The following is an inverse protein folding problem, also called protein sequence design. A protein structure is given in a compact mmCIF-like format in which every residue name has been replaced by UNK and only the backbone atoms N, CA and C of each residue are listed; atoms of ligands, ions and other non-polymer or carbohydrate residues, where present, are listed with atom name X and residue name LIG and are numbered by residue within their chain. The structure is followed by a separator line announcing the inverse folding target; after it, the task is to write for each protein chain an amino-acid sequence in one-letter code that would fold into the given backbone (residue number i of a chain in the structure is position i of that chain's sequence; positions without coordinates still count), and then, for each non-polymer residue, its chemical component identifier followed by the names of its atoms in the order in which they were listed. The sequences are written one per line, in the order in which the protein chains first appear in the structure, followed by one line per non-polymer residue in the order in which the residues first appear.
data_IF_722700543986
#
_entry.id   IF_722700543986
#
_cell.length_a   1.000
_cell.length_b   1.000
_cell.length_c   1.000
_cell.angle_alpha   90.00
_cell.angle_beta   90.00
_cell.angle_gamma   90.00
#
_symmetry.space_group_name_H-M   'P 1'
#
loop_
_entity.id
_entity.type
_entity.pdbx_description
1 polymer ?
#
# COMPACT_ATOMS: atom_id res chain seq x y z
N UNK A 1 0.62 9.52 -109.45
CA UNK A 1 0.93 11.17 -109.28
C UNK A 1 -0.23 11.57 -107.75
N UNK A 2 0.85 11.91 -106.65
CA UNK A 2 1.53 12.44 -106.23
C UNK A 2 0.59 13.74 -105.63
N UNK A 3 0.84 13.94 -104.08
CA UNK A 3 0.70 14.54 -103.13
C UNK A 3 -0.04 14.16 -101.97
N UNK A 4 -0.06 13.99 -100.87
CA UNK A 4 0.64 14.96 -99.56
C UNK A 4 -0.24 16.73 -99.43
N UNK A 5 -0.44 16.25 -97.95
CA UNK A 5 -0.48 16.84 -96.93
C UNK A 5 -1.55 16.64 -95.81
N UNK A 6 -1.21 16.69 -94.68
CA UNK A 6 -0.74 16.90 -93.00
C UNK A 6 -2.36 17.35 -92.69
N UNK A 7 -2.80 16.84 -91.49
CA UNK A 7 -2.52 17.52 -90.41
C UNK A 7 -3.11 16.95 -88.59
N UNK A 8 -2.62 17.06 -87.98
CA UNK A 8 -2.98 16.43 -86.51
C UNK A 8 -4.69 16.13 -85.78
N UNK A 9 -4.82 15.58 -84.73
CA UNK A 9 -5.04 16.23 -83.57
C UNK A 9 -5.82 14.66 -83.16
N UNK A 10 -5.12 14.65 -81.44
CA UNK A 10 -5.62 14.14 -80.05
C UNK A 10 -6.95 13.06 -80.09
N UNK A 11 -6.16 11.73 -79.69
CA UNK A 11 -7.36 11.38 -78.62
C UNK A 11 -6.91 10.29 -77.46
N UNK A 12 -7.31 10.21 -76.57
CA UNK A 12 -6.67 9.30 -74.95
C UNK A 12 -6.41 8.44 -75.02
N UNK A 13 -5.30 7.87 -74.23
CA UNK A 13 -4.74 6.43 -73.75
C UNK A 13 -6.39 5.90 -72.85
N UNK A 14 -5.92 4.46 -72.66
CA UNK A 14 -6.70 3.51 -72.09
C UNK A 14 -6.24 2.72 -71.72
N UNK A 15 -4.73 2.46 -70.77
CA UNK A 15 -4.16 1.06 -70.51
C UNK A 15 -4.68 0.81 -68.92
N UNK A 16 -5.66 -0.12 -69.25
CA UNK A 16 -5.86 -0.68 -68.15
C UNK A 16 -5.17 -1.02 -67.18
N UNK A 17 -4.42 -0.75 -66.06
CA UNK A 17 -3.06 -1.20 -64.95
C UNK A 17 -4.32 -1.83 -64.36
N UNK A 18 -3.42 -3.00 -64.18
CA UNK A 18 -3.61 -4.17 -62.98
C UNK A 18 -3.55 -3.82 -61.19
N UNK A 19 -4.44 -3.39 -60.51
CA UNK A 19 -4.59 -2.91 -59.20
C UNK A 19 -3.80 -3.84 -58.76
N UNK A 20 -2.71 -3.35 -58.01
CA UNK A 20 -1.97 -4.13 -56.48
C UNK A 20 -2.97 -3.74 -55.69
N UNK A 21 -3.75 -4.47 -55.30
CA UNK A 21 -4.40 -4.04 -53.99
C UNK A 21 -3.21 -4.48 -52.73
N UNK A 22 -2.23 -3.04 -52.55
CA UNK A 22 -1.75 -2.05 -51.29
C UNK A 22 -2.61 -2.74 -50.00
N UNK A 23 -1.70 -4.21 -49.78
CA UNK A 23 -1.95 -4.53 -48.39
C UNK A 23 -1.63 -3.36 -46.97
N UNK A 24 -2.37 -3.02 -46.49
CA UNK A 24 -1.61 -1.76 -45.54
C UNK A 24 -0.79 -2.59 -44.54
N UNK A 25 0.17 -2.43 -44.45
CA UNK A 25 0.95 -3.06 -43.31
C UNK A 25 0.00 -2.89 -42.19
N UNK A 26 -0.68 -3.68 -41.28
CA UNK A 26 -0.81 -3.54 -39.65
C UNK A 26 0.41 -3.56 -38.87
N UNK A 27 0.46 -2.27 -38.61
CA UNK A 27 1.10 -1.44 -37.65
C UNK A 27 1.20 -2.26 -36.39
N UNK A 28 1.87 -3.14 -35.39
CA UNK A 28 1.45 -4.14 -34.35
C UNK A 28 1.14 -2.66 -33.33
N UNK A 29 0.24 -2.66 -33.39
CA UNK A 29 -0.07 -1.84 -32.00
C UNK A 29 0.94 -1.93 -30.94
N UNK A 30 1.82 -0.80 -31.04
CA UNK A 30 2.77 -0.31 -30.08
C UNK A 30 2.32 -0.23 -28.44
N UNK A 31 2.66 -1.03 -27.53
CA UNK A 31 2.12 -1.27 -25.96
C UNK A 31 2.94 0.02 -25.72
N UNK A 32 1.79 1.13 -25.28
CA UNK A 32 2.67 2.91 -25.29
C UNK A 32 2.53 3.06 -23.65
N UNK A 33 2.65 1.78 -23.31
CA UNK A 33 2.59 1.49 -21.57
C UNK A 33 3.68 2.00 -21.02
N UNK A 34 4.02 2.91 -19.95
CA UNK A 34 5.60 2.72 -18.90
C UNK A 34 5.49 1.65 -18.25
N UNK A 35 6.84 0.53 -18.59
CA UNK A 35 6.85 -0.52 -17.76
C UNK A 35 7.61 0.16 -16.42
N UNK A 36 7.52 -1.16 -15.62
CA UNK A 36 8.31 -1.23 -14.20
C UNK A 36 8.58 -2.36 -13.64
N UNK A 37 9.74 -2.25 -13.03
CA UNK A 37 10.62 -3.65 -11.93
C UNK A 37 10.35 -3.06 -11.18
N UNK A 38 10.28 -3.87 -9.87
CA UNK A 38 10.51 -3.61 -8.65
C UNK A 38 11.04 -5.07 -7.88
N UNK A 39 12.21 -5.11 -7.09
CA UNK A 39 12.63 -5.85 -5.90
C UNK A 39 11.78 -6.33 -5.07
N UNK A 40 11.26 -7.77 -4.35
CA UNK A 40 10.59 -7.44 -3.21
C UNK A 40 11.39 -6.69 -1.90
N UNK A 41 12.46 -6.30 -1.99
CA UNK A 41 13.23 -5.61 -0.31
C UNK A 41 12.62 -4.12 -1.07
N UNK A 42 12.19 -3.42 -1.63
CA UNK A 42 11.84 -1.94 -2.23
C UNK A 42 10.34 -1.96 -1.85
N UNK A 43 9.64 -2.45 -0.64
CA UNK A 43 8.93 -1.71 -0.21
C UNK A 43 8.19 -0.85 0.28
N UNK A 44 7.26 0.35 0.61
CA UNK A 44 7.31 1.41 0.42
C UNK A 44 7.34 1.59 2.03
N UNK A 45 7.51 2.43 2.54
CA UNK A 45 8.16 3.09 3.95
C UNK A 45 6.37 3.88 4.85
N UNK A 46 6.17 4.62 3.89
CA UNK A 46 4.74 5.11 4.14
C UNK A 46 3.32 4.53 5.13
N UNK A 47 3.51 3.32 5.31
CA UNK A 47 2.53 2.41 5.64
C UNK A 47 2.51 1.96 6.95
N UNK A 48 1.30 1.97 7.86
CA UNK A 48 1.37 1.47 9.61
C UNK A 48 0.33 1.08 9.47
N UNK A 49 0.11 0.36 10.57
CA UNK A 49 -1.01 -0.17 11.09
C UNK A 49 -1.08 0.52 12.67
N UNK A 50 -2.35 1.16 13.16
CA UNK A 50 -2.66 1.80 14.04
C UNK A 50 -2.13 1.59 15.79
N UNK A 51 -2.34 0.03 15.54
CA UNK A 51 -2.16 -0.89 16.93
C UNK A 51 -1.90 -2.27 16.71
N UNK A 52 -1.25 -2.81 17.44
CA UNK A 52 -0.86 -4.43 17.45
C UNK A 52 -2.04 -5.58 17.00
N UNK A 53 -3.50 -5.10 17.01
CA UNK A 53 -4.33 -5.88 16.95
C UNK A 53 -5.17 -6.16 15.64
N UNK A 54 -4.47 -5.15 15.02
CA UNK A 54 -4.39 -4.61 13.39
C UNK A 54 -3.49 -5.36 12.77
N UNK A 55 -2.27 -5.08 13.07
CA UNK A 55 -0.70 -6.37 12.71
C UNK A 55 -1.00 -7.66 12.90
N UNK A 56 -2.08 -8.23 13.81
CA UNK A 56 -2.19 -9.50 14.49
C UNK A 56 -2.36 -10.37 13.23
N UNK A 57 -1.62 -11.63 13.52
CA UNK A 57 -1.95 -12.83 12.13
C UNK A 57 -2.55 -13.91 12.75
N UNK A 58 -2.42 -14.05 14.25
CA UNK A 58 -3.40 -15.36 14.30
C UNK A 58 -4.62 -15.60 13.71
N UNK A 59 -5.25 -16.83 13.64
CA UNK A 59 -6.46 -17.22 13.04
C UNK A 59 -7.76 -15.96 13.27
N UNK A 60 -7.66 -15.69 14.99
CA UNK A 60 -8.88 -14.95 15.36
C UNK A 60 -8.90 -13.56 14.88
N UNK A 61 -7.82 -12.90 14.92
CA UNK A 61 -7.89 -11.62 14.63
C UNK A 61 -6.45 -10.80 13.58
N UNK A 62 -7.20 -11.78 12.63
CA UNK A 62 -5.94 -11.35 11.41
C UNK A 62 -7.04 -10.78 10.28
N UNK A 63 -7.47 -9.39 10.72
CA UNK A 63 -8.34 -8.74 10.12
C UNK A 63 -7.86 -8.55 8.28
N UNK A 64 -6.88 -8.06 8.43
CA UNK A 64 -6.14 -7.88 7.24
C UNK A 64 -6.11 -8.77 6.08
N UNK A 65 -5.65 -9.96 6.56
CA UNK A 65 -6.19 -11.15 5.33
C UNK A 65 -7.55 -11.94 6.05
N UNK A 66 -8.70 -11.25 6.35
CA UNK A 66 -10.01 -11.65 6.40
C UNK A 66 -10.12 -10.48 5.26
N UNK A 67 -9.78 -9.39 5.17
CA UNK A 67 -10.13 -8.26 4.21
C UNK A 67 -9.86 -8.74 2.92
N UNK A 68 -8.19 -8.65 2.55
CA UNK A 68 -7.71 -8.49 1.54
C UNK A 68 -7.26 -9.68 1.14
N UNK A 69 -7.31 -10.97 2.17
CA UNK A 69 -7.46 -12.63 1.06
C UNK A 69 -8.16 -12.94 1.06
N UNK A 70 -9.38 -12.60 1.96
CA UNK A 70 -10.77 -13.36 1.53
C UNK A 70 -11.10 -12.91 -0.41
N UNK A 71 -12.18 -13.78 -0.66
CA UNK A 71 -12.60 -13.73 -2.38
C UNK A 71 -13.76 -11.97 -1.91
N UNK A 72 -14.01 -12.67 -1.06
CA UNK A 72 -15.39 -11.18 -0.54
C UNK A 72 -14.58 -11.00 0.82
N UNK A 73 -14.57 -9.45 1.22
CA UNK A 73 -13.76 -9.00 2.22
C UNK A 73 -14.56 -9.33 3.59
N UNK A 74 -14.33 -9.48 4.66
CA UNK A 74 -14.85 -9.94 5.56
C UNK A 74 -13.87 -8.81 6.84
N UNK A 75 -14.96 -8.12 7.50
CA UNK A 75 -15.13 -7.07 8.65
C UNK A 75 -15.36 -7.77 9.77
N UNK A 76 -14.52 -7.43 10.57
CA UNK A 76 -14.98 -8.00 12.10
C UNK A 76 -15.42 -6.43 12.59
N UNK A 77 -16.78 -6.18 12.92
CA UNK A 77 -17.58 -4.53 13.19
C UNK A 77 -16.89 -4.01 14.35
N UNK A 78 -16.68 -5.38 16.05
CA UNK A 78 -16.13 -4.87 17.10
C UNK A 78 -15.06 -3.80 16.91
N UNK A 79 -14.03 -3.86 15.66
CA UNK A 79 -12.78 -3.26 15.34
C UNK A 79 -12.92 -2.51 14.25
N UNK A 80 -14.14 -2.38 13.83
CA UNK A 80 -14.31 -0.91 13.20
C UNK A 80 -14.10 0.55 13.58
N UNK A 81 -13.10 1.20 12.65
CA UNK A 81 -12.53 2.74 13.58
C UNK A 81 -13.51 3.96 12.77
N UNK A 82 -14.32 4.01 13.64
CA UNK A 82 -15.68 5.28 14.11
C UNK A 82 -14.68 6.54 13.57
N UNK A 83 -13.73 6.91 14.10
CA UNK A 83 -12.93 8.13 14.50
C UNK A 83 -11.85 8.21 14.07
N UNK A 84 -11.17 8.84 13.59
CA UNK A 84 -9.39 9.51 13.94
C UNK A 84 -8.97 10.78 13.46
N UNK A 85 -8.58 10.98 14.20
CA UNK A 85 -7.27 12.14 14.10
C UNK A 85 -5.62 11.41 13.75
N UNK A 86 -5.13 11.63 12.96
CA UNK A 86 -3.87 11.76 13.01
C UNK A 86 -2.60 12.78 12.75
N UNK A 87 -1.70 12.26 13.61
CA UNK A 87 -0.48 13.48 14.26
C UNK A 87 0.64 13.15 13.72
N UNK A 88 1.28 14.18 13.34
CA UNK A 88 2.46 14.07 12.74
C UNK A 88 3.72 15.33 13.80
N UNK A 89 4.51 14.59 14.12
CA UNK A 89 5.53 15.67 14.82
C UNK A 89 5.81 17.10 13.70
N UNK A 90 5.70 17.99 14.90
CA UNK A 90 6.34 19.22 13.71
C UNK A 90 7.66 19.96 15.05
N UNK A 91 8.57 20.10 13.97
CA UNK A 91 10.03 21.07 14.69
C UNK A 91 9.73 22.36 14.79
N UNK A 92 8.35 23.20 14.03
CA UNK A 92 8.49 24.48 14.40
C UNK A 92 7.13 25.17 15.72
N UNK A 93 8.28 25.82 16.12
CA UNK A 93 7.10 26.30 17.73
C UNK A 93 5.94 27.18 16.85
N UNK A 94 5.56 28.03 15.64
CA UNK A 94 4.51 28.57 14.64
C UNK A 94 3.56 27.59 13.98
N UNK A 95 3.43 26.29 14.13
CA UNK A 95 2.63 25.24 13.44
C UNK A 95 1.10 25.26 14.96
N UNK A 96 0.24 25.58 13.85
CA UNK A 96 -1.17 25.35 15.02
C UNK A 96 -1.24 24.18 15.30
N UNK A 97 -0.93 23.41 16.61
CA UNK A 97 -0.48 22.09 16.84
C UNK A 97 -0.83 21.83 18.20
N UNK A 98 -0.83 20.64 18.99
CA UNK A 98 -1.09 20.40 20.34
C UNK A 98 0.56 19.55 21.06
N UNK A 99 0.68 19.95 22.28
CA UNK A 99 1.72 19.54 22.83
C UNK A 99 1.07 17.88 23.21
N UNK A 100 2.04 16.53 22.79
CA UNK A 100 1.07 15.72 23.63
C UNK A 100 2.56 14.42 23.79
N UNK A 101 2.05 13.27 24.71
CA UNK A 101 2.93 12.21 24.88
C UNK A 101 2.28 11.15 23.88
N UNK A 102 2.92 10.79 23.34
CA UNK A 102 2.52 9.36 22.76
C UNK A 102 3.06 7.67 23.22
N UNK A 103 2.78 7.13 22.97
CA UNK A 103 2.68 5.63 23.60
C UNK A 103 2.44 4.78 22.55
N UNK A 104 3.03 3.81 22.72
CA UNK A 104 2.56 2.40 21.84
C UNK A 104 1.89 1.52 22.66
N UNK A 105 2.37 1.26 24.01
CA UNK A 105 1.18 0.25 24.29
C UNK A 105 0.23 1.00 25.69
N UNK A 106 -0.93 1.92 24.77
CA UNK A 106 -1.55 2.97 25.56
C UNK A 106 -2.83 1.92 25.89
N UNK A 107 -3.18 2.23 27.24
CA UNK A 107 -4.60 0.71 27.37
C UNK A 107 -5.78 1.33 26.65
N UNK A 108 -6.92 1.40 26.41
CA UNK A 108 -8.04 2.29 25.95
C UNK A 108 -8.96 2.53 27.53
N UNK A 109 -9.53 3.89 26.75
CA UNK A 109 -10.43 4.72 27.85
C UNK A 109 -11.95 4.19 27.57
N UNK A 110 -13.10 4.81 28.42
CA UNK A 110 -14.42 4.99 27.88
C UNK A 110 -14.25 6.84 27.50
N UNK A 111 -15.65 7.26 26.76
CA UNK A 111 -15.48 8.54 26.50
C UNK A 111 -15.70 9.27 27.48
N UNK A 112 -16.38 8.69 28.42
CA UNK A 112 -16.50 9.70 30.01
C UNK A 112 -15.39 10.03 30.84
N UNK A 113 -14.10 9.60 30.25
CA UNK A 113 -12.58 9.63 31.19
C UNK A 113 -11.74 10.25 30.69
N UNK A 114 -10.90 11.20 30.63
CA UNK A 114 -9.90 11.45 30.08
C UNK A 114 -8.45 10.54 30.69
N UNK A 115 -7.34 10.31 30.07
CA UNK A 115 -6.09 9.84 30.78
C UNK A 115 -5.79 10.92 31.74
N UNK A 116 -4.87 10.03 33.15
CA UNK A 116 -4.34 10.45 34.14
C UNK A 116 -3.36 11.75 33.62
N UNK A 117 -3.08 12.75 34.46
CA UNK A 117 -2.51 13.57 34.48
C UNK A 117 -0.35 13.01 34.54
N UNK A 118 -0.58 11.84 34.80
CA UNK A 118 0.84 11.35 35.03
C UNK A 118 1.33 10.59 33.00
N UNK A 119 0.55 10.53 32.83
CA UNK A 119 1.13 10.07 31.48
C UNK A 119 0.95 11.46 30.34
N UNK A 120 0.50 12.46 30.75
CA UNK A 120 0.77 14.05 29.97
C UNK A 120 2.48 14.55 30.40
N UNK A 121 2.80 14.03 31.59
CA UNK A 121 4.07 14.70 31.72
C UNK A 121 4.76 13.75 32.08
N UNK A 122 5.39 12.83 31.44
CA UNK A 122 6.26 11.89 31.79
C UNK A 122 7.85 12.27 31.80
N UNK A 123 8.35 11.99 32.87
CA UNK A 123 10.02 12.05 33.12
C UNK A 123 11.16 11.21 32.32
N UNK A 124 10.74 10.39 31.38
CA UNK A 124 11.71 9.48 30.72
C UNK A 124 11.13 9.02 29.31
N UNK A 125 11.96 9.62 28.43
CA UNK A 125 11.58 8.60 27.01
C UNK A 125 12.24 7.20 26.87
N UNK A 126 11.28 6.30 26.18
CA UNK A 126 11.84 4.77 25.99
C UNK A 126 11.64 5.16 24.20
N UNK A 127 13.10 4.97 24.09
CA UNK A 127 12.61 4.98 22.33
C UNK A 127 11.60 3.48 22.07
N UNK A 128 11.42 3.22 20.85
CA UNK A 128 10.05 2.68 20.80
C UNK A 128 8.55 2.66 21.41
N UNK A 129 8.54 2.95 22.99
CA UNK A 129 7.91 2.94 23.69
C UNK A 129 7.00 4.28 23.85
N UNK A 130 7.53 5.19 23.92
CA UNK A 130 7.12 6.45 23.93
C UNK A 130 7.92 7.44 23.56
N UNK A 131 7.12 8.83 22.78
CA UNK A 131 7.75 10.17 22.56
C UNK A 131 7.33 10.59 23.13
N UNK A 132 7.61 12.54 23.02
CA UNK A 132 6.89 13.24 23.50
C UNK A 132 7.38 14.40 22.31
N UNK A 133 6.02 15.14 21.75
CA UNK A 133 6.61 16.07 20.53
C UNK A 133 5.30 17.29 20.65
N UNK A 134 5.76 18.45 19.77
CA UNK A 134 4.48 19.16 19.19
C UNK A 134 3.91 18.46 18.33
N UNK A 135 2.79 18.38 17.74
CA UNK A 135 1.96 17.44 17.11
C UNK A 135 1.17 18.21 16.17
N UNK A 136 0.97 18.37 14.67
CA UNK A 136 0.41 18.95 13.92
C UNK A 136 -0.57 17.97 13.34
N UNK A 137 -2.08 17.92 13.24
CA UNK A 137 -2.78 17.34 12.61
C UNK A 137 -2.66 17.35 11.43
N UNK A 138 -3.15 16.00 10.76
CA UNK A 138 -3.63 15.97 9.55
C UNK A 138 -4.81 15.47 8.66
N UNK A 139 -4.81 16.34 7.50
CA UNK A 139 -6.25 15.49 7.12
C UNK A 139 -6.08 14.42 5.96
N UNK A 140 -7.52 13.82 6.29
CA UNK A 140 -7.71 12.60 5.47
C UNK A 140 -7.90 12.58 4.27
N UNK A 141 -7.65 12.02 3.40
CA UNK A 141 -7.24 12.56 1.62
C UNK A 141 -6.50 13.33 1.43
N UNK A 142 -5.87 14.39 1.94
CA UNK A 142 -5.12 15.34 1.35
C UNK A 142 -3.68 14.48 1.78
N UNK A 143 -3.43 14.32 3.35
CA UNK A 143 -2.01 13.94 4.02
C UNK A 143 -1.92 12.51 4.24
N UNK A 144 -3.11 11.72 4.02
CA UNK A 144 -2.76 10.33 4.09
C UNK A 144 -4.21 9.58 3.86
N UNK A 145 -4.42 8.64 3.51
CA UNK A 145 -5.13 7.26 3.41
C UNK A 145 -5.51 6.45 4.31
N UNK A 146 -6.90 6.03 5.10
CA UNK A 146 -7.17 5.23 6.58
C UNK A 146 -7.89 4.18 5.60
N UNK A 147 -7.74 2.83 6.33
CA UNK A 147 -8.29 2.22 6.11
C UNK A 147 -9.10 1.79 7.20
N UNK A 148 -10.48 1.69 7.59
CA UNK A 148 -11.01 1.32 9.03
C UNK A 148 -11.61 0.10 9.51
N UNK A 149 -11.24 -0.67 8.18
CA UNK A 149 -11.56 -2.45 8.20
C UNK A 149 -10.74 -2.70 9.14
N UNK A 150 -9.16 -2.26 8.81
CA UNK A 150 -7.89 -3.18 8.80
C UNK A 150 -6.97 -2.02 9.41
N UNK A 151 -7.41 -0.52 9.89
CA UNK A 151 -7.06 0.24 11.15
C UNK A 151 -5.10 0.02 10.52
N UNK A 152 -5.33 0.38 9.19
CA UNK A 152 -4.00 1.42 8.94
C UNK A 152 -3.47 2.54 7.67
N UNK A 153 -2.70 3.31 8.05
CA UNK A 153 -2.40 4.36 7.46
C UNK A 153 -1.82 4.04 6.38
N UNK A 154 -1.94 5.13 5.11
CA UNK A 154 -0.92 5.16 4.06
C UNK A 154 -0.60 7.10 4.05
N UNK A 155 0.82 7.06 4.09
CA UNK A 155 1.20 8.58 4.23
C UNK A 155 1.23 9.06 2.56
N UNK A 156 0.37 9.98 2.14
CA UNK A 156 0.96 10.55 0.48
C UNK A 156 1.93 11.09 0.73
N UNK A 157 2.71 12.11 1.46
CA UNK A 157 3.64 12.12 1.40
C UNK A 157 4.82 11.60 1.81
N UNK A 158 6.13 11.19 2.15
CA UNK A 158 7.00 10.62 2.86
C UNK A 158 7.51 11.24 4.24
N UNK A 159 7.03 10.16 5.02
CA UNK A 159 7.59 10.40 6.11
C UNK A 159 9.21 10.09 6.74
N UNK A 160 9.57 11.09 7.04
CA UNK A 160 11.05 10.90 7.81
C UNK A 160 11.15 9.78 8.79
N UNK A 161 12.55 9.49 9.13
CA UNK A 161 12.85 8.74 10.53
C UNK A 161 12.54 9.31 11.30
N UNK A 162 13.32 10.66 11.87
CA UNK A 162 13.10 11.60 12.64
C UNK A 162 11.78 11.88 13.23
N UNK A 163 10.52 11.72 12.24
CA UNK A 163 9.04 12.24 12.04
C UNK A 163 8.24 11.22 12.85
N UNK A 164 7.82 11.85 14.37
CA UNK A 164 6.69 11.16 14.71
C UNK A 164 5.51 10.96 14.43
N UNK A 165 4.63 9.60 14.58
CA UNK A 165 3.25 9.78 14.14
C UNK A 165 2.62 8.63 15.22
N UNK A 166 1.83 9.91 15.68
CA UNK A 166 0.59 9.42 16.47
C UNK A 166 -0.83 9.69 16.21
N UNK A 167 -1.67 8.93 16.77
CA UNK A 167 -2.71 9.15 16.44
C UNK A 167 -3.97 9.43 17.72
N UNK A 168 -5.31 9.78 18.00
CA UNK A 168 -6.82 9.46 18.48
C UNK A 168 -7.48 8.83 17.83
N UNK A 169 -7.92 7.60 18.10
CA UNK A 169 -8.87 6.95 17.64
C UNK A 169 -9.73 6.18 18.33
N UNK A 170 -11.20 6.05 17.63
CA UNK A 170 -12.13 5.60 18.26
C UNK A 170 -13.03 4.15 17.33
N UNK A 171 -13.20 3.28 18.50
CA UNK A 171 -13.29 1.89 17.86
C UNK A 171 -15.09 1.45 18.45
N UNK A 172 -15.87 0.57 17.88
CA UNK A 172 -16.81 0.01 17.51
C UNK A 172 -16.86 -1.01 18.65
N UNK A 173 -17.10 -0.88 20.16
CA UNK A 173 -16.73 -2.23 21.16
C UNK A 173 -18.38 -3.23 20.82
N UNK A 174 -19.64 -2.84 20.78
CA UNK A 174 -20.69 -3.19 20.81
C UNK A 174 -21.49 -2.61 20.30
N UNK A 175 -22.80 -2.77 19.67
CA UNK A 175 -23.49 -1.76 19.59
C UNK A 175 -24.42 -1.22 20.17
N UNK A 176 -23.78 0.23 20.00
CA UNK A 176 -24.35 1.35 21.17
C UNK A 176 -22.92 2.62 21.53
N UNK A 177 -23.83 3.56 21.46
CA UNK A 177 -23.06 5.15 21.79
C UNK A 177 -21.74 4.91 22.91
N UNK A 178 -22.42 3.88 24.27
CA UNK A 178 -21.77 3.98 25.64
C UNK A 178 -20.65 3.40 25.93
N UNK A 179 -20.48 2.49 24.79
CA UNK A 179 -19.59 1.07 24.71
C UNK A 179 -18.33 1.16 24.37
N UNK A 180 -18.17 2.50 23.16
CA UNK A 180 -16.81 2.48 22.67
C UNK A 180 -15.72 2.62 23.32
N UNK A 181 -14.53 2.52 22.99
CA UNK A 181 -13.26 2.21 23.14
C UNK A 181 -12.45 3.43 22.64
N UNK A 182 -11.76 4.53 23.38
CA UNK A 182 -11.16 5.23 22.63
C UNK A 182 -9.91 5.42 22.93
N UNK A 183 -8.72 5.30 22.41
CA UNK A 183 -7.04 5.43 22.26
C UNK A 183 -6.78 6.88 21.94
N UNK A 184 -6.18 7.58 22.94
CA UNK A 184 -5.63 8.62 22.88
C UNK A 184 -6.75 9.84 22.97
N UNK A 185 -6.52 11.37 22.87
CA UNK A 185 -7.65 12.15 22.95
C UNK A 185 -7.40 13.39 22.28
N UNK A 186 -9.08 13.09 21.61
CA UNK A 186 -8.79 13.93 20.66
C UNK A 186 -9.05 15.55 20.76
N UNK A 187 -8.65 16.58 19.66
CA UNK A 187 -8.25 17.69 20.22
C UNK A 187 -9.62 18.40 20.70
N UNK A 188 -10.60 18.02 20.47
CA UNK A 188 -11.72 18.44 20.81
C UNK A 188 -11.99 18.47 22.20
N UNK A 189 -11.32 17.31 22.59
CA UNK A 189 -11.27 17.28 24.26
C UNK A 189 -10.41 17.88 25.34
N UNK A 190 -9.35 17.91 24.83
CA UNK A 190 -8.05 18.99 24.97
C UNK A 190 -8.65 20.49 25.16
N UNK A 191 -9.58 20.71 24.73
CA UNK A 191 -10.25 21.81 24.54
C UNK A 191 -11.23 22.09 25.27
N UNK A 192 -11.95 21.32 25.36
CA UNK A 192 -12.75 21.20 26.47
C UNK A 192 -12.82 20.95 28.11
N UNK A 193 -12.19 20.45 28.21
CA UNK A 193 -11.19 19.97 29.61
C UNK A 193 -10.45 21.03 29.84
N UNK A 194 -9.96 22.13 29.21
CA UNK A 194 -8.65 22.99 29.17
C UNK A 194 -7.55 22.17 29.81
N UNK A 195 -6.87 20.95 28.93
CA UNK A 195 -5.73 20.38 28.90
C UNK A 195 -4.95 21.06 28.38
N UNK A 196 -3.17 21.55 29.13
CA UNK A 196 -2.40 22.00 27.82
C UNK A 196 -1.39 20.98 27.13
N UNK A 197 -1.65 19.61 27.90
CA UNK A 197 -0.97 18.51 26.97
C UNK A 197 -1.70 17.17 26.77
N UNK A 198 -1.98 16.41 25.57
CA UNK A 198 -2.71 15.60 25.36
C UNK A 198 -1.84 14.22 25.40
N UNK A 199 -2.38 13.01 25.32
CA UNK A 199 -2.02 12.00 25.87
C UNK A 199 -2.33 10.72 24.00
N UNK A 200 -1.39 10.88 23.40
CA UNK A 200 -1.69 9.92 21.78
C UNK A 200 -1.00 8.65 21.94
N UNK A 201 -2.15 7.96 21.04
CA UNK A 201 -1.63 6.27 20.52
C UNK A 201 -0.43 6.78 19.85
N UNK A 202 0.75 6.18 19.75
CA UNK A 202 2.15 6.13 18.78
C UNK A 202 1.63 5.01 17.48
N UNK A 203 2.36 5.51 16.26
CA UNK A 203 2.38 4.72 15.52
C UNK A 203 3.23 4.30 14.80
N UNK A 204 4.07 5.61 15.25
CA UNK A 204 5.77 5.17 14.71
C UNK A 204 6.65 6.19 15.65
N UNK A 205 7.92 5.97 16.05
CA UNK A 205 8.52 6.45 17.24
C UNK A 205 9.73 7.38 16.22
N UNK A 206 10.78 8.12 16.50
CA UNK A 206 11.83 8.44 16.02
C UNK A 206 12.89 7.20 15.76
N UNK A 207 13.33 7.22 14.26
CA UNK A 207 14.17 6.51 14.24
C UNK A 207 13.49 5.35 14.34
N UNK A 208 13.09 4.33 13.39
CA UNK A 208 11.96 3.21 14.25
C UNK A 208 13.02 1.49 13.77
N UNK A 209 13.61 1.09 14.38
CA UNK A 209 14.45 0.19 14.41
C UNK A 209 13.50 -1.50 15.11
N UNK A 210 13.95 -2.45 14.47
CA UNK A 210 13.72 -3.88 14.67
C UNK A 210 13.80 -4.21 16.24
N UNK A 211 14.69 -4.09 17.02
CA UNK A 211 14.98 -4.14 18.08
C UNK A 211 13.12 -3.42 19.09
N UNK A 212 12.67 -2.34 18.06
CA UNK A 212 11.34 -1.94 19.15
C UNK A 212 10.23 -2.53 18.39
N UNK A 213 10.30 -4.38 18.80
CA UNK A 213 8.99 -4.92 18.27
C UNK A 213 8.21 -4.77 17.81
N UNK A 214 7.48 -4.59 19.01
CA UNK A 214 5.82 -3.69 19.41
C UNK A 214 5.41 -2.55 18.16
N UNK A 215 6.75 -1.47 17.96
CA UNK A 215 6.60 -0.42 16.95
C UNK A 215 7.14 -0.59 15.78
N UNK A 216 7.68 -1.92 15.68
CA UNK A 216 8.07 -2.06 14.31
C UNK A 216 7.65 -3.78 13.56
N UNK A 217 6.49 -3.72 14.17
CA UNK A 217 5.37 -4.92 13.69
C UNK A 217 4.22 -3.79 13.12
N UNK A 218 3.66 -3.04 13.60
CA UNK A 218 3.03 -1.77 12.85
C UNK A 218 3.68 -0.76 11.59
N UNK A 219 4.87 -1.60 11.03
CA UNK A 219 5.62 -0.96 10.44
C UNK A 219 5.11 -1.74 8.76
N UNK A 220 4.29 -1.59 8.27
CA UNK A 220 4.03 -2.58 7.04
C UNK A 220 4.88 -2.35 5.91
N UNK A 221 5.09 -3.70 5.35
CA UNK A 221 6.31 -3.97 4.88
C UNK A 221 5.56 -5.06 3.64
N UNK A 222 4.40 -5.02 2.39
CA UNK A 222 3.41 -5.76 2.18
C UNK A 222 3.10 -4.58 0.76
N UNK A 223 3.53 -3.48 1.56
CA UNK A 223 3.06 -2.52 0.60
C UNK A 223 4.18 -1.81 -1.10
N UNK A 224 4.25 -1.62 -2.20
CA UNK A 224 5.16 -1.43 -3.00
C UNK A 224 4.24 0.01 -3.84
N UNK A 225 5.39 0.74 -4.13
CA UNK A 225 4.85 2.14 -4.72
C UNK A 225 5.40 1.58 -6.23
N UNK A 226 5.13 1.99 -7.41
CA UNK A 226 5.23 1.31 -8.25
C UNK A 226 5.51 2.86 -9.26
N UNK A 227 5.20 4.05 -9.06
CA UNK A 227 5.61 5.45 -9.36
C UNK A 227 5.76 6.39 -8.73
N UNK A 228 6.36 7.74 -8.77
CA UNK A 228 5.97 8.79 -7.98
C UNK A 228 4.68 9.37 -8.73
N UNK A 229 4.10 9.08 -9.56
CA UNK A 229 3.20 9.75 -10.16
C UNK A 229 1.96 9.52 -9.40
N UNK A 230 1.42 10.13 -8.45
CA UNK A 230 0.25 10.18 -7.63
C UNK A 230 -1.12 10.10 -8.36
N UNK A 231 -1.86 9.11 -8.12
CA UNK A 231 -3.01 9.10 -8.95
C UNK A 231 -3.90 9.07 -10.14
N UNK A 232 -2.75 9.09 -11.22
CA UNK A 232 -2.90 8.95 -12.56
C UNK A 232 -2.70 7.34 -13.20
N UNK A 233 -2.69 6.69 -12.46
CA UNK A 233 -1.92 5.17 -13.08
C UNK A 233 -3.21 4.54 -13.46
N UNK A 234 -3.65 4.15 -14.98
CA UNK A 234 -4.46 3.29 -15.56
C UNK A 234 -3.65 2.45 -16.09
N UNK A 235 -4.95 1.32 -16.59
CA UNK A 235 -4.44 -0.14 -17.21
C UNK A 235 -2.82 -1.08 -16.77
N UNK A 236 -3.29 -0.64 -15.45
CA UNK A 236 -2.19 -1.59 -14.85
C UNK A 236 -2.32 -2.94 -14.74
N UNK A 237 -1.25 -3.68 -15.52
CA UNK A 237 -1.22 -5.03 -15.45
C UNK A 237 0.36 -5.28 -14.73
N UNK A 238 0.66 -6.55 -14.06
CA UNK A 238 1.58 -7.27 -13.03
C UNK A 238 1.96 -8.16 -13.29
N UNK A 239 3.21 -8.85 -13.22
CA UNK A 239 3.27 -10.25 -12.58
C UNK A 239 4.77 -10.70 -11.50
N UNK A 240 4.72 -11.97 -11.36
CA UNK A 240 5.65 -11.65 -10.32
C UNK A 240 6.72 -12.83 -10.94
N UNK A 241 8.28 -12.66 -10.73
CA UNK A 241 9.25 -13.36 -11.18
C UNK A 241 10.03 -13.99 -10.13
N UNK A 242 9.91 -15.17 -10.02
CA UNK A 242 11.12 -16.03 -9.38
C UNK A 242 12.94 -15.77 -10.31
N UNK A 243 13.39 -15.02 -9.83
CA UNK A 243 14.71 -14.84 -10.70
C UNK A 243 15.68 -16.09 -9.40
N UNK A 244 16.35 -16.87 -10.22
CA UNK A 244 17.35 -17.72 -9.40
C UNK A 244 18.81 -17.35 -9.56
N UNK A 245 19.55 -18.12 -8.96
CA UNK A 245 21.15 -17.04 -8.19
C UNK A 245 21.81 -17.78 -9.76
N UNK A 246 21.47 -18.35 -11.07
CA UNK A 246 22.06 -18.70 -12.27
C UNK A 246 21.44 -18.02 -13.29
N UNK A 247 20.50 -16.88 -12.79
CA UNK A 247 19.62 -15.69 -13.80
C UNK A 247 18.44 -16.10 -14.28
N UNK A 248 17.91 -17.60 -14.25
CA UNK A 248 16.65 -17.94 -14.75
C UNK A 248 15.66 -17.49 -14.11
N UNK A 249 14.84 -16.94 -14.55
CA UNK A 249 13.52 -16.17 -14.41
C UNK A 249 12.61 -17.24 -14.68
N UNK A 250 11.25 -17.06 -13.75
CA UNK A 250 10.28 -17.33 -14.20
C UNK A 250 8.82 -17.40 -13.53
N UNK A 251 8.13 -17.01 -14.07
CA UNK A 251 6.37 -16.63 -13.40
C UNK A 251 5.57 -17.62 -13.17
N UNK A 252 6.15 -19.14 -12.69
CA UNK A 252 5.68 -20.15 -12.72
C UNK A 252 6.38 -21.30 -12.04
N UNK A 253 6.00 -21.95 -10.62
CA UNK A 253 6.76 -22.84 -9.98
C UNK A 253 5.45 -23.93 -9.81
N UNK A 254 5.82 -25.56 -10.24
CA UNK A 254 4.92 -26.30 -10.05
C UNK A 254 3.48 -26.47 -11.05
N UNK A 255 3.95 -25.74 -12.30
CA UNK A 255 2.51 -25.54 -13.35
C UNK A 255 1.85 -24.17 -12.18
N UNK A 256 2.05 -23.86 -11.38
CA UNK A 256 1.53 -22.96 -11.02
C UNK A 256 1.71 -21.62 -10.87
N UNK A 257 1.14 -20.35 -11.06
CA UNK A 257 1.11 -18.84 -11.62
C UNK A 257 1.74 -18.27 -10.24
N UNK A 258 2.81 -17.43 -10.22
CA UNK A 258 3.09 -17.09 -8.75
C UNK A 258 2.21 -15.83 -8.48
N UNK A 259 1.85 -15.51 -9.81
CA UNK A 259 0.79 -14.33 -9.46
C UNK A 259 -0.50 -15.14 -8.88
N UNK A 260 -1.25 -16.22 -8.90
CA UNK A 260 -1.63 -16.63 -8.41
C UNK A 260 -1.25 -17.26 -6.69
N UNK A 261 -0.03 -17.71 -6.39
CA UNK A 261 0.47 -18.44 -5.33
C UNK A 261 0.27 -17.06 -4.28
N UNK A 262 1.00 -15.15 -4.93
CA UNK A 262 0.64 -14.71 -4.15
C UNK A 262 -0.60 -13.65 -3.87
N UNK A 263 -1.39 -14.11 -4.67
CA UNK A 263 -2.99 -13.38 -4.43
C UNK A 263 -3.10 -12.55 -5.07
N UNK A 264 -2.83 -12.37 -6.27
CA UNK A 264 -3.48 -10.90 -7.81
C UNK A 264 -3.98 -11.90 -8.56
N UNK A 265 -4.50 -13.50 -8.78
CA UNK A 265 -4.98 -13.86 -9.59
C UNK A 265 -5.75 -14.88 -8.62
N UNK A 266 -7.08 -14.56 -8.60
CA UNK A 266 -8.21 -15.19 -7.80
C UNK A 266 -9.28 -15.64 -8.42
N UNK A 267 -9.71 -14.46 -9.79
CA UNK A 267 -10.46 -14.73 -10.50
C UNK A 267 -10.80 -14.81 -11.93
N UNK A 268 -11.57 -15.02 -12.48
CA UNK A 268 -11.69 -14.76 -13.92
C UNK A 268 -11.71 -14.07 -14.39
N UNK A 269 -11.97 -13.40 -15.95
CA UNK A 269 -12.82 -12.43 -16.29
C UNK A 269 -14.14 -12.29 -16.29
N UNK A 270 -14.79 -13.37 -15.72
CA UNK A 270 -17.13 -13.37 -15.18
C UNK A 270 -16.50 -13.02 -14.21
N UNK A 271 -15.51 -12.74 -13.24
CA UNK A 271 -15.62 -12.49 -11.49
C UNK A 271 -16.06 -13.89 -11.17
N UNK A 272 -15.72 -15.10 -11.35
CA UNK A 272 -15.98 -16.29 -10.75
C UNK A 272 -14.25 -16.53 -10.20
N UNK A 273 -14.69 -17.41 -8.93
CA UNK A 273 -13.38 -17.48 -7.67
C UNK A 273 -12.34 -18.54 -8.54
N UNK A 274 -12.13 -18.55 -9.47
CA UNK A 274 -10.63 -19.04 -10.46
C UNK A 274 -10.05 -18.40 -11.36
N UNK A 275 -8.85 -18.59 -10.60
CA UNK A 275 -7.90 -17.85 -11.59
C UNK A 275 -7.58 -18.33 -13.12
N UNK A 276 -7.55 -17.24 -13.88
CA UNK A 276 -7.51 -16.73 -15.21
C UNK A 276 -6.17 -16.44 -15.89
N UNK A 277 -5.23 -16.42 -14.88
CA UNK A 277 -3.53 -16.17 -15.61
C UNK A 277 -3.32 -14.90 -15.71
N UNK A 278 -4.09 -14.09 -15.26
CA UNK A 278 -4.19 -12.55 -15.64
C UNK A 278 -4.13 -11.77 -14.13
N UNK A 279 -3.71 -10.98 -13.79
CA UNK A 279 -3.77 -9.76 -12.99
C UNK A 279 -5.06 -9.34 -12.46
N UNK A 280 -6.09 -9.64 -11.78
CA UNK A 280 -6.91 -8.92 -10.96
C UNK A 280 -6.54 -7.57 -10.57
N UNK A 281 -6.75 -6.58 -11.47
CA UNK A 281 -7.21 -5.34 -10.83
C UNK A 281 -8.53 -4.85 -10.01
N UNK A 282 -8.27 -4.83 -8.65
CA UNK A 282 -9.02 -4.34 -7.95
C UNK A 282 -8.56 -2.85 -7.18
N UNK A 283 -8.86 -1.47 -7.44
CA UNK A 283 -8.25 -0.66 -7.01
C UNK A 283 -9.05 -0.42 -5.20
N UNK A 284 -8.62 0.27 -4.68
CA UNK A 284 -8.29 0.06 -3.07
C UNK A 284 -8.17 -1.28 -2.04
N UNK A 285 -8.08 -2.24 -3.28
CA UNK A 285 -7.93 -3.74 -2.59
C UNK A 285 -6.29 -4.00 -2.51
N UNK A 286 -6.14 -4.01 -4.05
CA UNK A 286 -4.77 -4.67 -4.56
C UNK A 286 -4.06 -3.36 -5.21
N UNK A 287 -4.52 -2.40 -5.16
CA UNK A 287 -3.80 -1.56 -5.96
C UNK A 287 -4.31 -0.05 -5.27
N UNK A 288 -3.75 0.91 -4.84
CA UNK A 288 -3.53 2.24 -4.23
C UNK A 288 -4.03 3.32 -5.21
N UNK A 289 -4.65 3.84 -6.36
CA UNK A 289 -3.90 4.91 -7.34
C UNK A 289 -3.61 6.08 -6.38
N UNK A 290 -4.17 6.70 -4.93
CA UNK A 290 -3.76 7.98 -4.60
C UNK A 290 -1.97 7.69 -4.33
N UNK A 291 -1.35 6.88 -4.01
CA UNK A 291 -0.28 6.28 -3.50
C UNK A 291 0.61 5.76 -4.55
N UNK A 292 -0.27 5.34 -5.91
CA UNK A 292 0.34 4.28 -6.74
C UNK A 292 0.74 3.23 -6.13
N UNK A 293 0.48 2.42 -5.37
CA UNK A 293 1.02 1.27 -4.38
C UNK A 293 0.09 -0.24 -4.70
N UNK A 294 0.94 -1.25 -5.41
CA UNK A 294 0.29 -2.42 -4.94
C UNK A 294 0.37 -3.02 -3.48
N UNK A 295 -0.65 -3.50 -2.82
CA UNK A 295 -1.48 -4.29 -2.10
C UNK A 295 -1.10 -5.48 -1.88
N UNK A 296 -0.17 -6.08 -1.77
CA UNK A 296 -0.46 -7.38 -1.28
C UNK A 296 -1.48 -7.99 -0.18
N UNK A 297 -2.36 -9.14 -0.53
CA UNK A 297 -3.36 -9.88 0.78
C UNK A 297 -2.93 -10.18 1.55
N UNK A 298 -1.95 -10.21 1.75
CA UNK A 298 -0.85 -10.57 3.28
C UNK A 298 -0.03 -9.88 3.68
N UNK A 299 0.01 -9.93 5.10
CA UNK A 299 1.19 -8.60 5.87
C UNK A 299 2.56 -9.18 5.54
N UNK A 300 2.74 -10.61 5.74
CA UNK A 300 4.12 -10.60 5.05
C UNK A 300 4.44 -11.76 4.34
N UNK A 301 4.27 -11.61 3.16
CA UNK A 301 3.99 -11.90 1.40
C UNK A 301 5.17 -13.31 1.18
N UNK A 302 6.52 -12.73 1.93
CA UNK A 302 8.19 -13.07 1.19
C UNK A 302 8.60 -13.88 2.64
N UNK A 303 7.62 -13.57 3.65
CA UNK A 303 8.01 -14.53 5.21
C UNK A 303 6.93 -15.63 5.74
N UNK A 304 7.04 -14.95 6.70
CA UNK A 304 5.88 -16.12 7.39
C UNK A 304 4.37 -16.33 6.68
N UNK A 305 4.05 -15.64 5.86
CA UNK A 305 2.66 -16.10 4.84
C UNK A 305 2.83 -16.57 3.35
N UNK A 306 4.34 -16.90 3.08
CA UNK A 306 4.56 -17.45 2.03
C UNK A 306 3.88 -18.74 1.93
N UNK A 307 3.54 -19.09 0.78
CA UNK A 307 2.83 -20.83 0.51
C UNK A 307 3.87 -21.66 0.30
N UNK A 308 3.35 -22.70 1.34
CA UNK A 308 3.90 -23.96 1.21
C UNK A 308 5.13 -24.27 0.06
N UNK A 309 4.60 -24.27 -1.31
CA UNK A 309 5.65 -24.29 -2.79
C UNK A 309 6.53 -23.56 -2.35
N UNK A 310 6.49 -22.32 -2.30
CA UNK A 310 7.54 -21.67 -2.53
C UNK A 310 8.66 -21.33 -0.83
N UNK A 311 8.26 -21.95 0.11
CA UNK A 311 8.59 -22.31 1.11
C UNK A 311 10.57 -22.47 1.18
N UNK A 312 11.04 -22.96 0.35
CA UNK A 312 13.03 -22.62 0.19
C UNK A 312 12.86 -21.40 -0.03
N UNK A 313 12.35 -20.45 -0.61
CA UNK A 313 12.61 -19.03 -0.73
C UNK A 313 11.79 -17.99 0.12
N UNK A 314 11.34 -18.43 1.28
CA UNK A 314 10.91 -17.57 2.38
C UNK A 314 11.62 -16.71 2.36
N UNK A 315 11.95 -15.25 2.89
CA UNK A 315 12.75 -14.80 2.97
C UNK A 315 12.70 -13.54 4.43
N UNK A 316 12.59 -14.16 5.40
CA UNK A 316 12.03 -13.48 6.90
C UNK A 316 12.69 -12.37 7.51
N UNK A 317 14.02 -12.10 7.03
CA UNK A 317 14.72 -10.83 6.89
C UNK A 317 14.43 -9.80 6.27
N UNK A 318 13.32 -9.35 5.41
CA UNK A 318 12.88 -9.10 4.85
C UNK A 318 11.70 -7.50 5.80
N UNK A 319 11.05 -8.75 7.13
CA UNK A 319 10.72 -8.09 7.85
C UNK A 319 11.13 -7.94 9.47
N UNK A 320 12.05 -8.63 9.35
CA UNK A 320 12.88 -8.38 11.25
C UNK A 320 14.07 -7.74 10.90
N UNK A 321 14.96 -7.01 9.69
CA UNK A 321 15.98 -6.16 9.67
C UNK A 321 16.04 -4.95 8.86
N UNK A 322 16.29 -4.07 9.32
CA UNK A 322 16.30 -2.80 8.28
C UNK A 322 16.83 -2.63 6.72
N UNK A 323 15.85 -2.75 5.82
CA UNK A 323 16.22 -2.38 4.39
C UNK A 323 17.95 -2.42 3.98
N UNK A 324 18.67 -1.50 4.65
CA UNK A 324 20.13 -1.21 4.35
C UNK A 324 20.60 -2.04 5.12
N UNK A 325 20.63 -2.94 5.59
CA UNK A 325 21.35 -4.29 6.10
C UNK A 325 21.45 -5.31 5.41
N UNK A 326 20.14 -5.24 4.46
CA UNK A 326 19.61 -6.52 3.67
C UNK A 326 20.84 -7.01 2.30
N UNK A 327 20.93 -7.59 2.18
CA UNK A 327 21.30 -8.29 0.75
C UNK A 327 20.19 -8.86 -0.19
N UNK A 328 20.37 -9.06 -1.77
CA UNK A 328 19.66 -9.49 -1.83
C UNK A 328 19.62 -11.19 -1.99
N UNK A 329 19.24 -12.20 -1.71
CA UNK A 329 19.29 -13.50 -2.00
C UNK A 329 19.86 -13.86 -3.16
N UNK A 330 20.16 -15.15 -3.27
CA UNK A 330 20.67 -15.96 -4.46
C UNK A 330 19.57 -16.02 -5.01
N UNK A 331 18.18 -16.65 -4.74
CA UNK A 331 16.90 -16.67 -5.41
C UNK A 331 15.99 -15.22 -4.56
N UNK A 332 15.94 -15.01 -5.81
CA UNK A 332 15.12 -13.27 -5.56
C UNK A 332 13.89 -13.10 -5.99
N UNK A 333 12.25 -12.27 -5.62
CA UNK A 333 11.26 -12.22 -6.11
C UNK A 333 11.85 -10.49 -7.08
N UNK A 334 10.47 -10.63 -8.14
CA UNK A 334 10.86 -9.59 -8.78
C UNK A 334 9.01 -9.35 -8.77
N UNK A 335 8.66 -8.20 -9.34
CA UNK A 335 7.15 -7.40 -9.12
C UNK A 335 7.78 -6.66 -10.60
N UNK A 336 7.45 -7.12 -11.92
CA UNK A 336 7.48 -6.31 -13.09
C UNK A 336 6.04 -5.98 -13.57
N UNK A 337 5.62 -5.34 -14.22
CA UNK A 337 4.10 -4.83 -14.80
C UNK A 337 4.64 -3.34 -15.78
N UNK A 338 3.38 -2.77 -16.50
CA UNK A 338 2.82 -2.19 -16.91
C UNK A 338 2.07 -1.53 -16.87
N UNK A 339 2.15 0.18 -17.10
CA UNK A 339 0.91 0.69 -17.14
C UNK A 339 0.96 2.34 -17.87
N UNK A 340 -0.31 3.07 -17.79
CA UNK A 340 -0.88 3.81 -18.65
C UNK A 340 -0.78 5.12 -17.92
#
# INVERSE_FOLDING_TARGET
MKYLLISLVIFSMLFIGCNKEECDPITPTVDDRIPFEINFLQYSDNNFFLDQVYADTSAEFNMYNLYYGSNTPIVLPKYFIKNIEVFKSANSIFDDGIIATAFINLPPRSSDSMYADELRNINTIIPGQNDASRFILLDEGNDYIFHRETGWISFINPILDQEIIAVAYKIENEPGYTDDLIYGEFISELVNNSKTRGVLKLVKPRNLQPVYEDAWNLKMKNIYQISSQLGYIRNLDLDIYLKKSDGTESNTINNVRLLELFGFDRFSENLMPIPDGKYDYFPGMNFEPRTSEIIFPVIQPFGNNITFVLNEYKYQAIYDTIRTFLSMPGNSFIIRGKYK
#
